data_IF_978376773129
#
_entry.id   IF_978376773129
#
_cell.length_a   1.000
_cell.length_b   1.000
_cell.length_c   1.000
_cell.angle_alpha   90.00
_cell.angle_beta   90.00
_cell.angle_gamma   90.00
#
_symmetry.space_group_name_H-M   'P 1'
#
loop_
_entity.id
_entity.type
_entity.pdbx_description
1 polymer ?
#
# COMPACT_ATOMS: atom_id res chain seq x y z
N UNK A 1 11.39 29.66 26.67
CA UNK A 1 12.81 29.75 27.14
C UNK A 1 12.80 29.61 25.55
N UNK A 2 13.68 31.34 24.94
CA UNK A 2 13.80 31.42 23.42
C UNK A 2 15.56 30.97 23.67
N UNK A 3 15.58 29.80 23.32
CA UNK A 3 17.32 28.92 22.56
C UNK A 3 17.43 29.82 21.13
N UNK A 4 18.28 29.83 21.00
CA UNK A 4 19.48 30.03 19.98
C UNK A 4 18.74 28.87 19.07
N UNK A 5 19.20 29.21 17.61
CA UNK A 5 18.58 27.54 16.40
C UNK A 5 20.12 27.35 16.95
N UNK A 6 21.52 27.17 17.24
CA UNK A 6 22.57 26.53 17.10
C UNK A 6 22.71 25.87 18.65
N UNK A 7 22.12 26.74 19.53
CA UNK A 7 21.71 25.84 21.04
C UNK A 7 20.55 24.82 20.73
N UNK A 8 19.66 24.82 20.60
CA UNK A 8 18.85 24.27 19.84
C UNK A 8 18.96 22.67 19.58
N UNK A 9 19.86 22.75 18.52
CA UNK A 9 20.24 22.05 17.27
C UNK A 9 20.92 20.93 18.45
N UNK A 10 22.25 21.70 18.90
CA UNK A 10 22.82 20.99 20.33
C UNK A 10 22.37 19.83 20.94
N UNK A 11 20.94 20.60 21.64
CA UNK A 11 20.20 20.14 22.69
C UNK A 11 19.17 18.80 22.34
N UNK A 12 19.16 18.87 20.48
CA UNK A 12 18.05 17.81 19.69
C UNK A 12 18.95 16.95 19.44
N UNK A 13 20.23 17.00 19.07
CA UNK A 13 21.27 16.17 18.78
C UNK A 13 21.68 15.40 20.18
N UNK A 14 21.87 15.84 21.17
CA UNK A 14 22.53 15.48 22.41
C UNK A 14 20.90 14.26 23.21
N UNK A 15 19.67 14.79 23.15
CA UNK A 15 19.04 14.05 23.43
C UNK A 15 18.70 13.02 22.59
N UNK A 16 18.89 13.22 21.17
CA UNK A 16 18.50 11.80 20.26
C UNK A 16 19.77 10.90 20.19
N UNK A 17 20.94 11.14 20.73
CA UNK A 17 22.01 10.92 20.89
C UNK A 17 21.48 9.71 22.38
N UNK A 18 20.90 10.19 23.43
CA UNK A 18 20.44 9.84 24.32
C UNK A 18 19.58 8.64 24.32
N UNK A 19 18.63 8.80 23.12
CA UNK A 19 17.57 7.67 22.87
C UNK A 19 18.00 6.52 22.34
N UNK A 20 19.39 6.40 21.90
CA UNK A 20 19.84 5.04 21.43
C UNK A 20 20.46 4.27 22.90
N UNK A 21 20.02 4.52 23.92
CA UNK A 21 20.60 3.83 25.24
C UNK A 21 19.42 3.95 26.15
N UNK A 22 18.35 3.66 25.75
CA UNK A 22 16.85 3.80 25.95
C UNK A 22 16.27 2.73 25.54
N UNK A 23 14.93 1.80 26.55
CA UNK A 23 14.22 0.45 26.69
C UNK A 23 13.38 1.81 25.43
N UNK A 24 12.46 0.42 24.41
CA UNK A 24 11.78 0.54 23.24
C UNK A 24 10.44 1.13 23.92
N UNK A 25 9.77 1.11 25.35
CA UNK A 25 9.23 2.03 26.17
C UNK A 25 9.10 3.23 26.04
N UNK A 26 10.41 3.40 26.73
CA UNK A 26 10.59 5.06 26.86
C UNK A 26 11.17 6.03 25.98
N UNK A 27 11.15 5.52 24.81
CA UNK A 27 11.52 6.10 23.55
C UNK A 27 9.96 6.74 23.26
N UNK A 28 8.50 6.75 23.06
CA UNK A 28 7.64 7.25 22.31
C UNK A 28 7.80 8.40 23.24
N UNK A 29 7.43 8.47 24.94
CA UNK A 29 7.68 9.89 25.98
C UNK A 29 8.12 11.00 25.21
N UNK A 30 9.36 10.69 24.76
CA UNK A 30 10.78 11.47 24.56
C UNK A 30 10.28 11.98 23.07
N UNK A 31 9.86 10.98 22.07
CA UNK A 31 9.44 11.43 20.90
C UNK A 31 8.73 12.53 20.63
N UNK A 32 7.42 11.96 21.89
CA UNK A 32 6.68 13.31 21.02
C UNK A 32 6.94 14.32 22.43
N UNK A 33 7.77 14.38 23.35
CA UNK A 33 8.37 15.72 23.98
C UNK A 33 8.86 16.41 22.58
N UNK A 34 10.23 15.88 21.69
CA UNK A 34 11.23 16.08 21.44
C UNK A 34 10.28 16.54 19.71
N UNK A 35 9.18 16.26 19.20
CA UNK A 35 8.11 16.46 17.97
C UNK A 35 7.75 18.03 18.86
N UNK A 36 7.34 18.22 19.81
CA UNK A 36 6.91 19.41 20.32
C UNK A 36 7.94 20.62 20.56
N UNK A 37 8.78 20.11 20.72
CA UNK A 37 10.32 20.89 20.92
C UNK A 37 11.11 21.64 19.57
N UNK A 38 10.19 20.34 18.40
CA UNK A 38 11.18 20.49 16.88
C UNK A 38 9.82 21.01 16.00
N UNK A 39 9.00 21.84 16.42
CA UNK A 39 7.58 22.28 15.70
C UNK A 39 7.86 23.64 14.50
N UNK A 40 9.51 24.14 14.72
CA UNK A 40 10.10 24.92 13.36
C UNK A 40 11.40 24.46 13.04
N UNK A 41 12.18 23.85 13.37
CA UNK A 41 13.44 23.24 13.25
C UNK A 41 13.33 22.12 13.57
N UNK A 42 14.72 21.42 12.93
CA UNK A 42 15.36 20.33 13.24
C UNK A 42 14.72 18.85 13.02
N UNK A 43 13.63 18.75 12.68
CA UNK A 43 12.48 18.01 12.46
C UNK A 43 13.40 15.97 11.94
N UNK A 44 14.20 17.05 10.82
CA UNK A 44 15.32 16.22 9.89
C UNK A 44 15.82 15.20 11.02
N UNK A 45 16.63 15.40 11.52
CA UNK A 45 17.76 15.31 12.71
C UNK A 45 17.21 13.88 13.54
N UNK A 46 15.80 14.46 13.91
CA UNK A 46 14.86 13.44 14.57
C UNK A 46 14.55 12.29 14.09
N UNK A 47 13.87 12.32 12.82
CA UNK A 47 13.70 11.26 11.62
C UNK A 47 14.97 10.76 11.53
N UNK A 48 15.89 10.46 10.87
CA UNK A 48 17.25 10.03 10.43
C UNK A 48 18.02 9.20 12.26
N UNK A 49 17.81 9.75 13.64
CA UNK A 49 18.05 9.14 14.26
C UNK A 49 17.09 8.39 14.81
N UNK A 50 15.97 8.18 14.54
CA UNK A 50 14.71 7.29 15.33
C UNK A 50 15.03 6.24 13.99
N UNK A 51 14.92 6.38 12.59
CA UNK A 51 15.27 5.25 11.80
C UNK A 51 16.44 4.68 12.30
N UNK A 52 17.73 4.94 12.53
CA UNK A 52 18.61 4.39 13.05
C UNK A 52 18.56 3.42 14.33
N UNK A 53 17.64 3.89 15.15
CA UNK A 53 17.00 2.85 16.72
C UNK A 53 15.95 2.16 16.37
N UNK A 54 15.26 2.45 15.09
CA UNK A 54 14.54 1.31 14.57
C UNK A 54 15.13 0.23 13.94
N UNK A 55 16.05 0.88 13.17
CA UNK A 55 16.56 -0.18 12.08
C UNK A 55 17.10 -1.27 12.74
N UNK A 56 18.14 -0.81 14.00
CA UNK A 56 19.15 -1.30 15.01
C UNK A 56 18.17 -2.47 15.79
N UNK A 57 17.48 -1.86 16.25
CA UNK A 57 16.35 -2.74 17.51
C UNK A 57 15.43 -3.98 16.76
N UNK A 58 14.75 -3.37 15.49
CA UNK A 58 13.82 -4.27 15.10
C UNK A 58 13.96 -4.76 13.34
N UNK A 59 15.20 -4.27 12.68
CA UNK A 59 14.80 -4.46 11.12
C UNK A 59 16.55 -5.17 11.30
N UNK A 60 17.42 -4.95 11.74
CA UNK A 60 18.92 -5.76 11.45
C UNK A 60 18.64 -6.90 11.32
N UNK A 61 17.69 -8.03 11.72
CA UNK A 61 17.60 -9.60 11.61
C UNK A 61 16.79 -9.59 10.46
N UNK A 62 15.73 -9.37 10.10
CA UNK A 62 14.56 -8.92 8.73
C UNK A 62 15.10 -8.48 7.75
N UNK A 63 16.07 -7.86 7.54
CA UNK A 63 16.87 -7.47 6.30
C UNK A 63 17.61 -8.27 5.97
N UNK A 64 18.35 -9.45 6.49
CA UNK A 64 19.55 -9.93 6.29
C UNK A 64 19.30 -11.05 5.19
N UNK A 65 18.01 -11.70 5.22
CA UNK A 65 18.03 -12.32 4.64
C UNK A 65 18.09 -11.97 2.54
N UNK A 66 18.67 -12.18 1.76
CA UNK A 66 19.51 -12.46 0.81
C UNK A 66 21.04 -12.79 0.41
N UNK A 67 21.38 -13.64 0.64
CA UNK A 67 22.71 -14.65 0.13
C UNK A 67 24.05 -14.40 1.29
N UNK A 68 24.14 -14.45 2.78
CA UNK A 68 24.86 -14.83 3.14
C UNK A 68 25.03 -16.24 4.36
N UNK A 69 24.94 -17.56 3.92
CA UNK A 69 25.00 -18.53 4.40
C UNK A 69 26.86 -18.47 4.78
N UNK A 70 27.06 -17.52 5.70
CA UNK A 70 28.68 -18.30 6.30
C UNK A 70 28.55 -16.30 7.23
N UNK A 71 27.89 -16.31 8.37
CA UNK A 71 28.21 -16.43 9.77
C UNK A 71 27.24 -16.71 10.78
N UNK A 72 26.88 -17.54 10.13
CA UNK A 72 25.68 -17.90 11.63
C UNK A 72 26.23 -18.44 12.82
N UNK A 73 26.93 -17.81 13.90
CA UNK A 73 27.32 -18.04 15.15
C UNK A 73 27.36 -17.04 16.20
N UNK A 74 26.64 -15.89 16.01
CA UNK A 74 25.57 -14.93 17.09
C UNK A 74 24.52 -14.87 16.72
N UNK A 75 23.29 -15.83 16.99
CA UNK A 75 22.24 -15.48 17.22
C UNK A 75 22.26 -15.31 18.78
N UNK A 76 22.00 -13.99 18.90
CA UNK A 76 21.43 -13.21 19.99
C UNK A 76 19.92 -13.59 19.69
N UNK A 77 19.09 -14.53 20.22
CA UNK A 77 18.08 -14.68 20.43
C UNK A 77 17.17 -13.91 20.94
N UNK A 78 16.94 -12.53 20.04
CA UNK A 78 16.30 -11.44 20.98
C UNK A 78 14.73 -12.11 21.34
N UNK A 79 14.99 -11.98 22.44
CA UNK A 79 13.75 -12.42 23.66
C UNK A 79 12.25 -11.53 22.53
N UNK A 80 11.36 -12.63 22.37
CA UNK A 80 10.05 -12.18 20.91
C UNK A 80 9.54 -11.16 22.36
N UNK A 81 9.39 -11.19 23.20
CA UNK A 81 8.83 -10.14 24.76
C UNK A 81 9.59 -8.38 23.69
N UNK A 82 10.98 -8.87 23.65
CA UNK A 82 11.28 -7.61 23.63
C UNK A 82 11.39 -7.32 21.80
N UNK A 83 10.95 -8.37 21.01
CA UNK A 83 10.55 -7.47 19.91
C UNK A 83 9.25 -6.85 20.02
N UNK A 84 8.64 -7.04 20.50
CA UNK A 84 6.76 -7.15 20.66
C UNK A 84 7.10 -5.57 21.19
N UNK A 85 7.55 -5.17 22.40
CA UNK A 85 8.05 -4.06 23.06
C UNK A 85 8.42 -3.04 21.80
N UNK A 86 8.99 -3.62 21.54
CA UNK A 86 9.99 -2.72 20.34
C UNK A 86 8.96 -2.49 19.11
N UNK A 87 7.99 -3.37 18.89
CA UNK A 87 7.19 -2.46 17.89
C UNK A 87 6.09 -1.83 18.28
N UNK A 88 5.68 -2.65 19.40
CA UNK A 88 4.47 -1.11 20.22
C UNK A 88 5.05 -0.01 20.27
N UNK A 89 6.37 0.31 20.49
CA UNK A 89 6.77 1.61 20.64
C UNK A 89 7.31 2.10 19.16
N UNK A 90 7.74 1.44 18.05
CA UNK A 90 7.19 2.30 17.23
C UNK A 90 5.99 2.71 16.76
N UNK A 91 5.03 1.66 17.13
CA UNK A 91 3.84 2.14 16.80
C UNK A 91 3.18 3.45 17.26
N UNK A 92 3.56 3.48 18.61
CA UNK A 92 2.88 4.82 19.41
C UNK A 92 4.13 6.17 18.79
N UNK A 93 5.33 5.76 18.54
CA UNK A 93 6.09 6.91 17.73
C UNK A 93 5.34 7.30 16.50
N UNK A 94 5.44 6.47 15.55
CA UNK A 94 4.27 6.70 14.27
C UNK A 94 2.76 7.49 14.76
N UNK A 95 2.60 7.21 15.67
CA UNK A 95 1.59 8.01 15.93
C UNK A 95 1.51 9.03 16.47
N UNK A 96 2.32 9.40 17.72
CA UNK A 96 3.04 10.70 17.81
C UNK A 96 3.65 11.67 16.28
N UNK A 97 4.42 11.19 15.79
CA UNK A 97 4.52 11.57 14.54
C UNK A 97 3.00 12.19 13.53
N UNK A 98 2.83 11.35 13.59
CA UNK A 98 1.47 11.14 12.68
C UNK A 98 0.23 12.92 13.30
N UNK A 99 0.27 12.83 14.56
CA UNK A 99 -0.07 13.80 15.22
C UNK A 99 0.47 14.76 15.06
N UNK A 100 1.45 14.57 15.40
CA UNK A 100 2.56 16.23 14.84
C UNK A 100 2.00 16.99 13.52
N UNK A 101 2.28 15.99 12.87
CA UNK A 101 2.30 16.21 11.36
C UNK A 101 0.80 16.57 10.85
N UNK A 102 -0.27 16.55 11.76
CA UNK A 102 -1.64 16.95 11.38
C UNK A 102 -1.11 18.29 12.48
N UNK A 103 -0.32 18.51 13.53
CA UNK A 103 -0.63 19.94 14.31
C UNK A 103 0.20 20.91 13.80
N UNK A 104 1.14 20.67 13.08
CA UNK A 104 2.21 21.61 12.79
C UNK A 104 2.57 21.11 11.06
N UNK A 105 1.95 21.81 10.05
CA UNK A 105 2.29 21.60 8.70
C UNK A 105 3.37 22.40 8.22
N UNK A 106 4.52 22.86 9.19
CA UNK A 106 5.59 23.61 8.42
C UNK A 106 6.48 22.19 8.90
N UNK A 107 6.40 21.79 9.93
CA UNK A 107 7.51 20.69 9.94
C UNK A 107 7.85 19.48 8.56
N UNK A 108 6.21 19.00 8.47
CA UNK A 108 6.20 18.04 7.19
C UNK A 108 6.36 18.92 6.18
N UNK A 109 6.31 20.00 6.11
CA UNK A 109 6.94 20.29 4.25
C UNK A 109 8.81 20.65 4.73
N UNK A 110 9.20 20.50 5.49
CA UNK A 110 10.80 20.38 5.89
C UNK A 110 11.05 19.02 5.55
N UNK A 111 10.45 18.32 6.16
CA UNK A 111 10.61 16.54 5.70
C UNK A 111 10.45 16.35 4.32
N UNK A 112 9.47 16.43 3.69
CA UNK A 112 9.58 16.13 2.02
C UNK A 112 10.23 16.83 1.78
N UNK A 113 10.54 18.22 1.49
CA UNK A 113 11.85 18.82 1.15
C UNK A 113 13.06 18.31 0.99
N UNK A 114 13.55 18.10 2.67
CA UNK A 114 14.69 17.27 2.78
C UNK A 114 14.61 15.88 2.05
N UNK A 115 13.57 15.19 1.74
CA UNK A 115 13.39 13.69 1.33
C UNK A 115 13.10 13.89 -0.04
N UNK A 116 12.93 14.88 -0.34
CA UNK A 116 12.87 15.07 -2.14
C UNK A 116 14.75 15.12 -2.39
N UNK A 117 15.05 15.72 -1.51
CA UNK A 117 16.61 16.12 -1.53
C UNK A 117 17.49 15.02 -1.91
N UNK A 118 16.69 13.50 -0.96
CA UNK A 118 17.00 12.15 -1.08
C UNK A 118 16.99 11.36 -2.32
N UNK A 119 15.86 12.04 -3.33
CA UNK A 119 15.77 11.51 -4.66
C UNK A 119 17.28 10.57 -5.06
N UNK A 120 18.28 11.35 -4.84
CA UNK A 120 19.51 10.66 -5.18
C UNK A 120 20.01 9.27 -4.67
N UNK A 121 19.83 8.83 -3.79
CA UNK A 121 19.87 8.06 -2.63
C UNK A 121 18.15 7.29 -2.62
N UNK A 122 18.14 6.80 -2.93
CA UNK A 122 16.87 5.81 -2.77
C UNK A 122 16.85 4.73 -1.66
N UNK A 123 17.93 4.44 -1.62
CA UNK A 123 17.93 3.46 -0.12
C UNK A 123 17.78 3.56 0.92
N UNK A 124 17.88 5.39 1.54
CA UNK A 124 17.51 5.75 2.58
C UNK A 124 16.31 6.10 2.79
N UNK A 125 15.50 5.90 1.72
CA UNK A 125 13.69 6.29 1.74
C UNK A 125 13.41 5.15 1.70
N UNK A 126 13.69 4.13 0.56
CA UNK A 126 13.26 2.76 1.25
C UNK A 126 13.48 1.91 2.83
N UNK A 127 13.88 2.71 3.66
CA UNK A 127 14.19 1.60 4.76
C UNK A 127 12.95 1.53 5.78
N UNK A 128 12.83 0.82 6.17
CA UNK A 128 11.12 0.35 6.38
C UNK A 128 10.85 1.71 7.51
N UNK A 129 11.36 1.98 8.76
CA UNK A 129 10.42 3.01 9.54
C UNK A 129 10.51 4.22 8.81
N UNK A 130 11.61 4.63 7.96
CA UNK A 130 10.70 6.02 7.06
C UNK A 130 9.85 5.95 5.92
N UNK A 131 9.56 4.62 5.47
CA UNK A 131 9.08 4.45 4.64
C UNK A 131 7.21 4.29 5.31
N UNK A 132 7.64 3.50 6.41
CA UNK A 132 6.13 3.64 7.42
C UNK A 132 5.98 5.06 7.46
N UNK A 133 6.34 6.24 7.81
CA UNK A 133 6.06 7.50 8.30
C UNK A 133 6.14 7.90 6.96
N UNK A 134 6.52 7.66 5.70
CA UNK A 134 6.24 8.33 4.74
C UNK A 134 4.25 8.00 4.53
N UNK A 135 4.21 6.76 4.65
CA UNK A 135 2.89 5.70 4.31
C UNK A 135 1.75 6.43 5.59
N UNK A 136 2.09 6.30 6.48
CA UNK A 136 1.18 7.63 7.46
C UNK A 136 1.07 8.96 7.52
N UNK A 137 2.17 9.09 6.93
CA UNK A 137 2.15 10.92 6.66
C UNK A 137 1.04 10.79 5.37
N UNK A 138 0.92 9.71 4.23
CA UNK A 138 0.24 10.27 3.12
C UNK A 138 -1.10 9.95 3.57
N UNK A 139 -1.52 9.77 4.43
CA UNK A 139 -3.35 9.36 4.76
C UNK A 139 -3.62 10.64 5.75
N UNK A 140 -2.90 11.41 5.86
CA UNK A 140 -3.14 12.79 6.47
C UNK A 140 -3.98 13.14 5.30
N UNK A 141 -5.10 13.61 5.49
CA UNK A 141 -6.58 14.08 4.37
C UNK A 141 -6.49 15.89 5.38
N UNK A 142 -5.62 16.74 5.02
CA UNK A 142 -6.07 18.34 5.79
C UNK A 142 -7.34 18.83 5.73
N UNK A 143 -7.44 19.70 6.86
CA UNK A 143 -8.97 19.37 7.36
C UNK A 143 -9.50 21.05 6.18
N UNK A 144 -10.58 20.97 6.27
CA UNK A 144 -11.33 21.70 5.65
C UNK A 144 -11.40 23.42 4.90
N UNK A 145 -10.40 24.14 5.34
CA UNK A 145 -10.12 25.53 5.20
C UNK A 145 -8.88 25.10 4.05
N UNK A 146 -8.15 24.40 4.07
CA UNK A 146 -6.58 24.15 3.64
C UNK A 146 -6.72 23.09 2.35
N UNK A 147 -8.06 22.18 1.71
CA UNK A 147 -8.17 21.26 1.41
C UNK A 147 -7.30 21.25 0.00
N UNK A 148 -7.42 22.64 -0.75
CA UNK A 148 -6.70 22.84 -1.98
C UNK A 148 -4.93 22.79 -1.80
N UNK A 149 -4.41 23.07 -0.95
CA UNK A 149 -3.00 22.81 -1.04
C UNK A 149 -2.69 21.33 0.39
N UNK A 150 -3.52 21.30 0.93
CA UNK A 150 -3.55 19.41 0.85
C UNK A 150 -3.65 18.61 -0.12
N UNK A 151 -4.24 18.83 -0.91
CA UNK A 151 -4.21 17.75 -1.99
C UNK A 151 -3.41 17.71 -3.04
N UNK A 152 -3.41 19.20 -3.50
CA UNK A 152 -1.63 19.40 -4.17
C UNK A 152 -0.54 18.86 -2.93
N UNK A 153 -0.48 18.98 -1.57
CA UNK A 153 0.75 18.56 -1.14
C UNK A 153 0.79 17.02 -1.20
N UNK A 154 0.09 16.25 -1.16
CA UNK A 154 -0.80 15.14 -0.80
C UNK A 154 -0.32 14.32 -2.13
N UNK A 155 -0.97 15.00 -3.04
CA UNK A 155 -0.49 14.12 -4.61
C UNK A 155 1.01 15.06 -4.99
N UNK A 156 1.74 15.47 -4.54
CA UNK A 156 3.17 15.69 -4.73
C UNK A 156 3.99 14.63 -4.28
N UNK A 157 3.08 14.41 -2.75
CA UNK A 157 3.77 13.61 -2.22
C UNK A 157 3.76 12.17 -2.61
N UNK A 158 3.13 11.92 -3.28
CA UNK A 158 2.34 10.57 -3.55
C UNK A 158 3.35 10.33 -4.92
N UNK A 159 3.09 11.45 -5.52
CA UNK A 159 4.09 11.39 -7.09
C UNK A 159 6.14 11.03 -6.94
N UNK A 160 6.00 12.02 -5.64
CA UNK A 160 7.61 11.38 -5.10
C UNK A 160 7.71 10.07 -4.47
N UNK A 161 6.79 9.21 -3.79
CA UNK A 161 7.20 8.40 -3.38
C UNK A 161 6.85 7.16 -4.60
N UNK A 162 6.18 7.28 -5.59
CA UNK A 162 6.09 6.56 -7.26
C UNK A 162 7.36 6.80 -7.56
N UNK A 163 8.00 8.41 -7.61
CA UNK A 163 9.16 8.55 -8.36
C UNK A 163 10.60 7.57 -7.79
N UNK A 164 10.36 7.59 -6.32
CA UNK A 164 11.54 7.05 -5.63
C UNK A 164 11.37 6.06 -6.09
N UNK A 165 10.30 5.21 -6.08
CA UNK A 165 10.11 3.28 -6.28
C UNK A 165 10.63 2.94 -7.99
N UNK A 166 9.67 3.88 -8.73
CA UNK A 166 10.47 4.10 -10.30
C UNK A 166 11.48 3.83 -10.36
N UNK A 167 12.32 5.06 -9.61
CA UNK A 167 14.13 5.17 -9.66
C UNK A 167 14.75 3.68 -9.19
N UNK A 168 14.23 3.13 -7.82
CA UNK A 168 14.93 2.01 -6.86
C UNK A 168 14.25 0.53 -8.23
N UNK A 169 13.48 0.42 -9.09
CA UNK A 169 13.47 -0.43 -9.88
C UNK A 169 14.52 -0.07 -10.96
N UNK A 170 14.52 0.64 -11.36
CA UNK A 170 15.41 1.35 -12.70
C UNK A 170 16.65 0.83 -12.09
N UNK A 171 17.55 1.15 -11.22
CA UNK A 171 18.53 0.75 -10.42
C UNK A 171 18.84 -0.55 -9.95
N UNK A 172 17.95 -1.46 -9.46
CA UNK A 172 18.29 -2.85 -9.42
C UNK A 172 18.55 -3.47 -11.46
N UNK A 173 17.81 -2.96 -12.26
CA UNK A 173 17.34 -3.58 -13.51
C UNK A 173 19.23 -2.81 -13.74
N UNK A 174 19.65 -1.65 -14.08
CA UNK A 174 20.68 -1.49 -13.96
C UNK A 174 22.02 -1.98 -13.70
N UNK A 175 21.96 -2.70 -12.32
CA UNK A 175 23.12 -3.33 -11.66
C UNK A 175 22.81 -4.98 -11.88
N UNK A 176 21.85 -5.48 -12.43
CA UNK A 176 21.85 -6.92 -12.85
C UNK A 176 22.61 -6.66 -14.77
N UNK A 177 22.15 -5.52 -15.05
CA UNK A 177 22.75 -5.11 -16.52
C UNK A 177 24.30 -4.92 -16.60
N UNK A 178 24.81 -4.65 -15.29
CA UNK A 178 26.43 -4.16 -15.27
C UNK A 178 26.87 -4.93 -13.96
N UNK A 179 28.15 -5.63 -14.51
CA UNK A 179 29.01 -6.06 -13.41
C UNK A 179 30.08 -4.81 -12.33
N UNK A 180 30.30 -4.25 -13.26
CA UNK A 180 30.47 -2.92 -12.18
C UNK A 180 29.40 -2.29 -11.33
N UNK A 181 28.51 -2.09 -11.73
CA UNK A 181 27.44 -1.78 -10.71
C UNK A 181 26.91 -2.68 -9.35
N UNK A 182 27.50 -3.87 -10.21
CA UNK A 182 27.22 -5.23 -8.85
C UNK A 182 28.67 -5.18 -8.02
N UNK A 183 29.83 -4.58 -7.87
CA UNK A 183 30.71 -4.96 -7.36
C UNK A 183 30.89 -3.19 -6.49
N UNK A 184 30.63 -2.21 -7.22
CA UNK A 184 30.84 -0.90 -6.31
C UNK A 184 29.18 -0.34 -5.93
N UNK A 185 28.22 -1.17 -6.16
CA UNK A 185 26.86 -0.36 -5.02
C UNK A 185 26.95 -1.82 -4.50
N UNK A 186 26.52 -1.68 -3.51
CA UNK A 186 25.95 -2.74 -2.01
C UNK A 186 24.54 -2.86 -2.22
N UNK A 187 24.15 -4.13 -1.99
CA UNK A 187 22.92 -4.60 -2.69
C UNK A 187 21.99 -3.94 -1.83
N UNK A 188 20.88 -2.80 -2.75
CA UNK A 188 20.03 -2.33 -2.02
C UNK A 188 19.12 -3.50 -1.79
N UNK A 189 18.22 -3.44 -0.45
CA UNK A 189 17.01 -4.00 -0.12
C UNK A 189 16.01 -3.79 -0.66
N UNK A 190 15.79 -5.00 -1.70
CA UNK A 190 14.66 -4.90 -2.39
C UNK A 190 13.35 -4.56 -1.72
N UNK A 191 12.70 -3.53 -2.27
CA UNK A 191 11.52 -2.56 -2.07
C UNK A 191 10.56 -4.20 -1.53
N UNK A 192 10.38 -5.04 -2.14
CA UNK A 192 9.56 -6.12 -2.08
C UNK A 192 9.38 -6.68 -0.91
N UNK A 193 10.81 -7.47 -0.38
CA UNK A 193 11.30 -7.33 0.98
C UNK A 193 10.96 -6.28 2.34
N UNK A 194 10.92 -4.78 1.91
CA UNK A 194 10.43 -3.98 2.77
C UNK A 194 9.19 -3.70 2.44
N UNK A 195 8.33 -4.32 1.91
CA UNK A 195 6.71 -4.18 1.91
C UNK A 195 5.74 -5.05 2.84
N UNK A 196 7.15 -6.05 2.54
CA UNK A 196 6.49 -7.89 3.42
C UNK A 196 7.17 -7.81 4.87
N UNK A 197 7.77 -7.09 5.31
CA UNK A 197 8.62 -7.04 6.90
C UNK A 197 7.12 -5.52 6.88
N UNK A 198 6.91 -4.71 6.28
CA UNK A 198 6.03 -3.90 7.12
C UNK A 198 4.52 -4.32 6.92
N UNK A 199 3.94 -5.08 6.20
CA UNK A 199 2.95 -6.00 6.33
C UNK A 199 2.97 -7.02 7.42
N UNK A 200 4.07 -7.99 7.47
CA UNK A 200 4.13 -8.53 8.68
C UNK A 200 4.27 -8.07 9.63
N UNK A 201 5.23 -6.64 9.84
CA UNK A 201 5.25 -6.63 11.53
C UNK A 201 4.10 -5.39 11.91
N UNK A 202 3.39 -4.66 11.06
CA UNK A 202 2.02 -3.74 11.19
C UNK A 202 0.65 -4.33 11.38
N UNK A 203 0.87 -5.79 11.32
CA UNK A 203 -0.72 -6.35 10.63
C UNK A 203 -1.95 -5.84 12.10
N UNK A 204 -1.72 -5.51 13.17
CA UNK A 204 -2.70 -5.22 14.29
C UNK A 204 -2.83 -3.75 14.76
N UNK A 205 -2.47 -2.84 14.54
CA UNK A 205 -2.29 -1.37 15.80
C UNK A 205 -2.42 -0.10 14.56
N UNK A 206 -1.74 -0.02 13.64
CA UNK A 206 -1.58 1.41 12.70
C UNK A 206 -2.64 1.46 11.26
N UNK A 207 -3.65 1.58 11.67
CA UNK A 207 -4.67 1.88 10.78
C UNK A 207 -3.93 2.80 9.99
N UNK A 208 -3.43 4.01 9.99
CA UNK A 208 -2.68 4.99 8.86
C UNK A 208 -1.69 4.21 8.18
N UNK A 209 -0.73 3.71 8.68
CA UNK A 209 0.31 2.91 7.67
C UNK A 209 -0.68 2.20 6.86
N UNK A 210 -1.49 1.03 7.08
CA UNK A 210 -2.14 0.21 6.30
C UNK A 210 -2.61 0.90 5.47
N UNK A 211 -3.85 1.84 5.45
CA UNK A 211 -4.35 2.82 4.48
C UNK A 211 -3.17 3.92 3.39
N UNK A 212 -2.32 4.29 4.01
CA UNK A 212 -1.03 4.58 3.00
C UNK A 212 -0.73 3.47 2.22
N UNK A 213 -0.08 2.25 3.02
CA UNK A 213 -0.01 1.21 2.09
C UNK A 213 -0.59 0.99 0.69
N UNK A 214 -2.28 0.91 1.13
CA UNK A 214 -3.96 0.67 -0.38
C UNK A 214 -3.46 1.78 -0.57
N UNK A 215 -3.16 2.64 -0.86
CA UNK A 215 -3.12 3.73 -1.45
C UNK A 215 -2.38 3.63 -2.49
N UNK A 216 -0.44 3.50 -1.98
CA UNK A 216 0.06 3.38 -2.89
C UNK A 216 -0.09 1.80 -3.74
N UNK A 217 -0.20 1.16 -3.38
CA UNK A 217 -0.71 0.06 -4.34
C UNK A 217 -1.44 0.21 -5.00
N UNK A 218 -2.44 1.08 -4.89
CA UNK A 218 -3.39 1.67 -5.98
C UNK A 218 -3.02 2.80 -6.81
N UNK A 219 -2.25 3.12 -6.82
CA UNK A 219 -1.17 4.17 -7.00
C UNK A 219 -0.39 3.66 -8.06
N UNK A 220 -0.07 2.46 -8.20
CA UNK A 220 1.37 1.27 -8.37
C UNK A 220 0.46 0.90 -9.33
N UNK A 221 -0.82 0.37 -9.28
CA UNK A 221 -1.47 -0.10 -10.45
C UNK A 221 -2.31 0.88 -11.52
N UNK A 222 -2.32 2.49 -11.04
CA UNK A 222 -2.57 3.10 -12.22
C UNK A 222 -1.91 3.66 -12.74
N UNK A 223 -0.26 3.17 -12.99
CA UNK A 223 0.75 3.99 -13.72
C UNK A 223 0.45 3.11 -15.06
N UNK A 224 0.28 3.76 -16.15
CA UNK A 224 -0.28 3.83 -17.12
C UNK A 224 1.01 4.01 -18.13
N UNK A 225 2.15 4.31 -17.82
CA UNK A 225 3.19 4.74 -18.62
C UNK A 225 4.45 5.36 -17.90
N UNK A 226 5.59 5.23 -18.31
CA UNK A 226 6.43 5.55 -17.43
C UNK A 226 7.16 6.53 -18.35
N UNK A 227 8.12 7.56 -17.72
CA UNK A 227 8.95 8.20 -18.60
C UNK A 227 9.88 7.74 -18.61
N UNK A 228 10.68 6.60 -19.36
CA UNK A 228 12.00 5.66 -19.42
C UNK A 228 11.57 4.52 -19.30
N UNK A 229 12.57 3.96 -20.00
CA UNK A 229 12.10 2.34 -21.13
C UNK A 229 11.98 1.29 -20.13
N UNK A 230 11.51 1.55 -19.26
CA UNK A 230 11.10 0.36 -18.21
C UNK A 230 10.26 -1.34 -19.06
N UNK A 231 10.90 -1.89 -18.99
CA UNK A 231 10.66 -2.58 -19.95
C UNK A 231 9.55 -3.50 -19.43
N UNK A 232 9.62 -3.38 -18.00
CA UNK A 232 8.89 -4.29 -16.74
C UNK A 232 8.00 -2.83 -15.64
N UNK A 233 6.58 -2.88 -16.71
CA UNK A 233 5.52 -1.59 -15.88
C UNK A 233 4.72 -3.46 -15.34
N UNK A 234 4.81 -4.41 -15.82
CA UNK A 234 4.38 -5.78 -15.15
C UNK A 234 4.59 -5.69 -13.65
N UNK A 235 6.02 -5.62 -13.50
CA UNK A 235 6.88 -5.66 -12.12
C UNK A 235 5.89 -4.53 -10.93
N UNK A 236 5.65 -3.47 -12.09
CA UNK A 236 5.20 -2.63 -10.90
C UNK A 236 3.69 -2.77 -10.57
N UNK A 237 3.48 -3.14 -11.47
CA UNK A 237 1.49 -3.56 -11.16
C UNK A 237 1.44 -4.90 -10.37
N UNK A 238 2.43 -5.99 -10.57
CA UNK A 238 2.70 -7.39 -9.79
C UNK A 238 2.83 -6.50 -8.26
N UNK A 239 4.07 -5.60 -7.97
CA UNK A 239 3.74 -4.83 -6.56
C UNK A 239 2.93 -4.61 -6.48
N UNK A 240 2.12 -3.62 -7.32
CA UNK A 240 0.66 -3.08 -6.26
C UNK A 240 0.01 -4.32 -6.34
N UNK A 241 -0.56 -4.98 -7.06
CA UNK A 241 -1.38 -6.02 -6.38
C UNK A 241 -0.76 -7.00 -5.88
N UNK A 242 0.52 -7.43 -5.23
CA UNK A 242 1.12 -8.52 -4.19
C UNK A 242 0.47 -7.26 -2.46
N UNK A 243 0.60 -6.29 -2.88
CA UNK A 243 0.62 -5.18 -1.59
C UNK A 243 -1.09 -5.40 -1.19
N UNK A 244 -1.43 -5.05 -2.25
CA UNK A 244 -2.99 -4.72 -1.76
C UNK A 244 -3.59 -6.50 -1.20
N UNK A 245 -3.36 -7.94 -2.18
CA UNK A 245 -3.64 -9.21 -1.95
C UNK A 245 -3.09 -9.42 -0.38
N UNK A 246 -1.59 -9.06 -0.13
CA UNK A 246 -1.33 -9.01 1.20
C UNK A 246 -1.67 -8.58 2.31
N UNK A 247 -1.77 -7.70 1.90
CA UNK A 247 -2.64 -6.09 2.91
C UNK A 247 -4.31 -7.21 3.38
N UNK A 248 -5.09 -7.02 2.39
CA UNK A 248 -6.50 -7.94 2.82
C UNK A 248 -6.34 -9.32 3.01
N UNK A 249 -5.45 -9.76 2.88
CA UNK A 249 -5.45 -11.28 3.95
C UNK A 249 -4.70 -11.31 5.05
N UNK A 250 -4.14 -10.42 5.61
CA UNK A 250 -3.86 -10.05 7.34
C UNK A 250 -4.53 -9.33 7.97
N UNK A 251 -5.36 -8.30 7.29
CA UNK A 251 -6.52 -7.32 8.30
C UNK A 251 -8.13 -7.34 7.22
N UNK A 252 -8.83 -7.82 8.24
CA UNK A 252 -10.26 -7.93 7.22
C UNK A 252 -10.67 -6.52 7.27
N UNK A 253 -10.29 -5.34 8.08
CA UNK A 253 -10.83 -4.19 8.03
C UNK A 253 -10.96 -3.27 6.81
N UNK A 254 -9.78 -3.40 6.23
CA UNK A 254 -8.98 -2.79 5.31
C UNK A 254 -9.93 -3.19 3.91
N UNK A 255 -10.46 -4.65 3.77
CA UNK A 255 -10.94 -5.07 2.45
C UNK A 255 -12.12 -4.31 1.92
N UNK A 256 -13.10 -3.57 3.00
CA UNK A 256 -13.89 -2.71 2.66
C UNK A 256 -13.57 -1.72 1.85
N UNK A 257 -12.54 -0.92 2.26
CA UNK A 257 -11.96 0.19 1.88
C UNK A 257 -11.27 -0.19 0.44
N UNK A 258 -11.03 -1.43 0.37
CA UNK A 258 -10.22 -2.31 -0.87
C UNK A 258 -10.85 -2.29 -2.24
N UNK A 259 -11.86 -2.69 -1.48
CA UNK A 259 -13.16 -2.92 -2.88
C UNK A 259 -14.23 -1.67 -3.10
N UNK A 260 -14.09 -0.64 -2.17
CA UNK A 260 -14.11 0.37 -2.58
C UNK A 260 -13.99 1.26 -3.64
N UNK A 261 -12.41 1.44 -3.43
CA UNK A 261 -11.17 1.74 -4.34
C UNK A 261 -11.76 1.24 -5.62
N UNK A 262 -11.73 0.02 -5.52
CA UNK A 262 -11.66 -0.95 -7.41
C UNK A 262 -12.83 -0.61 -7.54
N UNK A 263 -13.96 -0.94 -6.81
CA UNK A 263 -14.99 -0.06 -7.77
C UNK A 263 -15.37 0.99 -8.09
N UNK A 264 -15.04 1.91 -7.56
CA UNK A 264 -14.42 3.39 -8.20
C UNK A 264 -13.41 3.33 -9.17
N UNK A 265 -12.70 2.54 -8.59
CA UNK A 265 -11.29 3.07 -10.49
C UNK A 265 -12.32 1.90 -11.33
N UNK A 266 -12.70 0.99 -11.38
CA UNK A 266 -13.27 0.14 -12.14
C UNK A 266 -14.55 1.03 -12.96
N UNK A 267 -14.87 1.81 -12.16
CA UNK A 267 -16.23 2.81 -12.77
C UNK A 267 -16.15 4.20 -12.75
N UNK A 268 -15.38 4.68 -13.07
CA UNK A 268 -14.76 6.39 -13.03
C UNK A 268 -13.80 6.63 -14.19
N UNK A 269 -12.83 5.47 -13.96
CA UNK A 269 -11.51 6.12 -14.80
C UNK A 269 -10.95 5.02 -15.88
N UNK A 270 -11.90 4.38 -16.69
CA UNK A 270 -11.95 3.34 -17.63
C UNK A 270 -10.84 2.13 -17.21
N UNK A 271 -11.61 1.11 -16.94
CA UNK A 271 -10.73 0.35 -16.05
C UNK A 271 -10.21 -0.43 -16.88
N UNK A 272 -8.84 -0.59 -16.52
CA UNK A 272 -7.52 -0.79 -16.76
C UNK A 272 -7.54 -2.57 -15.85
N UNK A 273 -6.94 -3.42 -17.17
CA UNK A 273 -6.57 -4.73 -16.97
C UNK A 273 -6.43 -5.26 -15.80
N UNK A 274 -5.14 -4.85 -15.03
CA UNK A 274 -4.69 -4.64 -13.77
C UNK A 274 -5.08 -4.26 -12.91
N UNK A 275 -6.67 -3.60 -12.94
CA UNK A 275 -7.48 -3.74 -11.53
C UNK A 275 -8.59 -4.82 -11.74
N UNK A 276 -8.84 -5.53 -12.70
CA UNK A 276 -9.38 -6.85 -12.60
C UNK A 276 -8.65 -8.08 -12.82
N UNK A 277 -7.44 -8.14 -12.96
CA UNK A 277 -6.50 -8.85 -12.54
C UNK A 277 -6.10 -8.95 -10.75
N UNK A 278 -6.14 -7.60 -10.28
CA UNK A 278 -6.07 -7.82 -8.91
C UNK A 278 -7.23 -8.03 -8.41
N UNK A 279 -9.04 -7.71 -9.14
CA UNK A 279 -9.66 -8.46 -8.69
C UNK A 279 -10.24 -9.71 -8.91
N UNK A 280 -9.34 -10.47 -9.82
CA UNK A 280 -9.28 -12.11 -9.97
C UNK A 280 -8.44 -12.58 -8.71
N UNK A 281 -7.61 -12.16 -8.71
CA UNK A 281 -6.86 -12.66 -7.48
C UNK A 281 -7.31 -12.46 -6.16
N UNK A 282 -7.86 -11.66 -5.73
CA UNK A 282 -8.74 -11.39 -4.67
C UNK A 282 -9.53 -12.70 -4.36
N UNK A 283 -10.41 -12.39 -5.19
CA UNK A 283 -11.35 -13.50 -5.49
C UNK A 283 -11.25 -14.53 -5.24
N UNK A 284 -10.19 -15.18 -5.83
CA UNK A 284 -9.55 -17.00 -5.59
C UNK A 284 -8.88 -16.70 -4.55
N UNK A 285 -7.92 -15.63 -3.91
CA UNK A 285 -7.30 -16.09 -2.91
C UNK A 285 -7.77 -15.93 -1.37
N UNK A 286 -9.04 -14.25 -1.43
CA UNK A 286 -9.41 -14.15 -0.21
C UNK A 286 -10.94 -14.10 -0.24
N UNK A 287 -11.50 -15.48 -0.40
CA UNK A 287 -13.17 -15.60 -1.12
C UNK A 287 -13.90 -15.42 -0.07
N UNK A 288 -13.24 -15.46 1.28
CA UNK A 288 -14.43 -15.56 2.45
C UNK A 288 -14.66 -13.74 3.00
N UNK A 289 -13.51 -13.00 3.62
CA UNK A 289 -13.30 -11.51 4.13
C UNK A 289 -13.95 -10.77 2.29
N UNK A 290 -13.87 -11.49 1.24
CA UNK A 290 -14.86 -10.48 -0.30
C UNK A 290 -16.23 -10.80 0.39
N UNK A 291 -16.91 -11.94 0.62
CA UNK A 291 -18.12 -11.57 0.94
C UNK A 291 -18.71 -11.22 1.97
N UNK A 292 -17.49 -11.09 3.40
CA UNK A 292 -18.36 -10.00 4.51
C UNK A 292 -18.33 -8.64 3.67
N UNK A 293 -18.04 -8.42 2.92
CA UNK A 293 -18.43 -7.25 1.97
C UNK A 293 -18.97 -7.10 1.00
N UNK A 294 -19.75 -7.93 0.95
CA UNK A 294 -21.32 -7.97 -0.19
C UNK A 294 -21.91 -7.14 -0.55
N UNK A 295 -22.19 -5.72 0.09
CA UNK A 295 -22.67 -4.52 -0.37
C UNK A 295 -21.95 -3.83 -1.60
N UNK A 296 -20.45 -3.70 -1.70
CA UNK A 296 -19.56 -3.93 -2.73
C UNK A 296 -19.37 -4.34 -4.02
N UNK A 297 -19.60 -5.54 -3.86
CA UNK A 297 -20.12 -7.03 -4.95
C UNK A 297 -21.26 -6.56 -5.82
N UNK A 298 -22.22 -6.09 -4.79
CA UNK A 298 -23.78 -6.15 -4.95
C UNK A 298 -23.69 -5.16 -5.90
N UNK A 299 -22.94 -3.46 -5.99
CA UNK A 299 -23.50 -2.48 -6.36
C UNK A 299 -22.14 -3.10 -7.51
N UNK A 300 -21.27 -3.99 -7.33
CA UNK A 300 -20.53 -3.79 -9.43
C UNK A 300 -21.34 -4.43 -9.95
N UNK A 301 -21.65 -5.38 -9.57
CA UNK A 301 -22.99 -6.64 -10.16
C UNK A 301 -24.03 -5.97 -10.60
N UNK A 302 -24.68 -4.75 -9.76
CA UNK A 302 -25.66 -3.77 -10.64
C UNK A 302 -25.27 -3.10 -11.52
N UNK A 303 -23.97 -2.92 -11.66
CA UNK A 303 -23.32 -1.55 -12.17
C UNK A 303 -23.02 -2.09 -13.86
N UNK A 304 -22.75 -3.47 -13.77
CA UNK A 304 -22.61 -4.31 -15.12
C UNK A 304 -23.58 -4.45 -16.29
N UNK A 305 -24.35 -3.92 -16.12
CA UNK A 305 -25.32 -3.91 -17.08
C UNK A 305 -25.51 -2.31 -17.85
N UNK A 306 -24.73 -1.49 -16.84
CA UNK A 306 -24.76 -0.18 -17.51
C UNK A 306 -22.30 0.05 -18.58
N UNK A 307 -22.18 -0.85 -18.56
CA UNK A 307 -20.73 -1.05 -18.71
C UNK A 307 -20.41 -1.36 -20.28
N UNK A 308 -19.46 -1.09 -20.83
CA UNK A 308 -19.14 -1.64 -22.06
C UNK A 308 -18.96 -3.13 -21.99
N UNK A 309 -19.72 -3.74 -22.98
CA UNK A 309 -19.38 -5.14 -22.79
C UNK A 309 -17.99 -5.94 -22.89
N UNK A 310 -16.95 -5.48 -23.32
CA UNK A 310 -15.28 -5.76 -22.76
C UNK A 310 -15.68 -5.59 -21.59
N UNK A 311 -15.73 -4.49 -20.35
CA UNK A 311 -15.37 -4.86 -19.20
C UNK A 311 -16.58 -5.27 -18.37
N UNK A 312 -17.47 -5.33 -18.57
CA UNK A 312 -18.62 -6.51 -18.16
C UNK A 312 -17.66 -8.06 -18.04
N UNK A 313 -17.49 -8.02 -18.96
CA UNK A 313 -16.45 -9.71 -19.28
C UNK A 313 -15.52 -9.64 -18.24
N UNK A 314 -14.69 -8.39 -18.40
CA UNK A 314 -13.63 -8.46 -17.11
C UNK A 314 -14.15 -8.55 -15.89
N UNK A 315 -15.24 -7.83 -15.21
CA UNK A 315 -15.39 -7.99 -14.36
C UNK A 315 -15.63 -9.10 -13.70
N UNK A 316 -17.00 -10.03 -14.66
CA UNK A 316 -17.19 -11.22 -14.52
C UNK A 316 -16.65 -12.37 -14.13
N UNK A 317 -15.21 -12.76 -15.31
CA UNK A 317 -14.53 -13.47 -15.13
C UNK A 317 -13.88 -13.08 -14.02
N UNK A 318 -13.32 -12.05 -13.28
CA UNK A 318 -12.32 -11.80 -12.04
C UNK A 318 -14.05 -11.88 -10.85
N UNK A 319 -15.14 -12.23 -11.01
CA UNK A 319 -15.76 -12.64 -9.65
C UNK A 319 -16.35 -13.94 -10.06
N UNK A 320 -16.10 -14.96 -11.19
CA UNK A 320 -16.59 -16.10 -11.45
C UNK A 320 -16.20 -17.24 -10.01
N UNK A 321 -14.92 -17.10 -9.27
CA UNK A 321 -14.55 -17.97 -7.86
C UNK A 321 -15.34 -17.19 -7.33
N UNK A 322 -15.85 -16.23 -7.06
CA UNK A 322 -17.10 -15.67 -6.06
C UNK A 322 -18.08 -16.36 -5.93
N UNK A 323 -18.56 -16.30 -7.49
CA UNK A 323 -20.01 -16.79 -7.85
C UNK A 323 -19.74 -18.72 -7.42
N UNK A 324 -19.44 -18.58 -7.75
CA UNK A 324 -19.06 -20.65 -7.70
C UNK A 324 -18.90 -20.93 -5.82
N UNK A 325 -18.23 -20.18 -5.65
CA UNK A 325 -18.30 -20.57 -4.00
C UNK A 325 -19.32 -19.97 -2.98
N UNK A 326 -20.09 -19.12 -3.44
CA UNK A 326 -21.06 -18.47 -2.53
C UNK A 326 -22.42 -18.76 -3.69
N UNK A 327 -23.39 -19.36 -3.05
CA UNK A 327 -24.82 -19.15 -3.75
C UNK A 327 -25.48 -18.05 -4.29
N UNK A 328 -25.41 -17.36 -2.77
CA UNK A 328 -26.18 -16.57 -3.10
C UNK A 328 -25.92 -15.45 -3.98
N UNK A 329 -24.45 -15.15 -3.93
CA UNK A 329 -24.12 -14.28 -5.21
C UNK A 329 -24.22 -14.65 -6.77
N UNK A 330 -24.43 -15.71 -6.14
CA UNK A 330 -24.76 -16.60 -7.96
C UNK A 330 -26.33 -16.04 -8.23
N UNK A 331 -27.11 -16.62 -7.12
CA UNK A 331 -28.39 -15.89 -7.65
C UNK A 331 -28.70 -14.55 -7.46
N UNK A 332 -28.07 -13.45 -7.21
CA UNK A 332 -28.28 -12.31 -7.52
C UNK A 332 -27.25 -11.63 -8.65
N UNK A 333 -26.20 -12.07 -8.74
CA UNK A 333 -26.04 -12.00 -10.31
C UNK A 333 -27.39 -12.84 -11.45
N UNK A 334 -27.61 -13.71 -11.36
CA UNK A 334 -28.69 -14.23 -12.11
C UNK A 334 -29.66 -13.37 -12.15
N UNK A 335 -30.27 -12.78 -11.09
CA UNK A 335 -31.56 -11.86 -10.83
C UNK A 335 -31.34 -10.21 -11.68
N UNK A 336 -29.41 -9.84 -11.23
CA UNK A 336 -29.62 -8.60 -12.04
C UNK A 336 -29.67 -8.77 -13.75
N UNK A 337 -28.51 -9.72 -14.15
CA UNK A 337 -28.96 -10.09 -15.40
C UNK A 337 -30.15 -10.21 -16.25
N UNK A 338 -31.35 -11.18 -15.62
CA UNK A 338 -32.74 -10.99 -15.57
C UNK A 338 -33.31 -9.37 -15.83
N UNK A 339 -32.93 -8.73 -14.71
CA UNK A 339 -33.57 -7.47 -14.91
C UNK A 339 -32.69 -6.78 -15.78
N UNK A 340 -31.43 -6.74 -16.78
CA UNK A 340 -31.09 -6.75 -17.69
C UNK A 340 -31.51 -6.99 -18.88
N UNK A 341 -32.39 -8.32 -19.18
CA UNK A 341 -32.64 -8.43 -20.05
C UNK A 341 -33.89 -7.60 -20.03
N UNK A 342 -34.99 -7.69 -19.26
CA UNK A 342 -35.92 -6.89 -19.71
C UNK A 342 -35.56 -5.17 -19.63
N UNK A 343 -35.02 -4.59 -19.54
CA UNK A 343 -34.09 -3.16 -19.66
C UNK A 343 -34.09 -2.59 -21.03
N UNK A 344 -34.58 -1.68 -21.49
CA UNK A 344 -34.93 -1.35 -23.30
C UNK A 344 -33.82 -0.86 -23.93
N UNK A 345 -32.68 -0.55 -23.00
CA UNK A 345 -31.91 0.73 -23.23
C UNK A 345 -30.38 0.07 -23.52
N UNK A 346 -30.24 -1.51 -23.85
CA UNK A 346 -28.76 -2.08 -23.83
C UNK A 346 -28.89 -2.74 -24.95
N UNK A 347 -29.10 -3.53 -26.10
CA UNK A 347 -29.25 -4.64 -26.79
C UNK A 347 -27.61 -5.41 -26.79
N UNK A 348 -26.79 -4.87 -27.42
CA UNK A 348 -25.90 -5.43 -27.78
C UNK A 348 -24.69 -6.11 -26.39
N UNK A 349 -24.54 -5.36 -25.03
CA UNK A 349 -23.69 -5.66 -24.24
C UNK A 349 -24.13 -6.57 -23.60
N UNK A 350 -25.70 -6.67 -23.60
CA UNK A 350 -27.15 -8.31 -22.92
C UNK A 350 -26.51 -9.44 -23.34
N UNK A 351 -26.38 -9.72 -24.84
CA UNK A 351 -26.42 -10.75 -25.28
C UNK A 351 -25.17 -11.20 -25.14
N UNK A 352 -24.07 -11.02 -25.41
CA UNK A 352 -22.28 -11.53 -25.51
C UNK A 352 -21.90 -11.81 -24.05
N UNK A 353 -22.35 -10.94 -22.71
CA UNK A 353 -21.98 -11.11 -21.53
C UNK A 353 -22.93 -12.30 -20.85
N UNK A 354 -24.49 -12.59 -21.58
CA UNK A 354 -25.08 -14.03 -21.28
C UNK A 354 -24.74 -14.91 -21.59
N UNK A 355 -24.43 -14.53 -23.07
CA UNK A 355 -23.92 -15.87 -23.83
C UNK A 355 -22.70 -16.72 -23.44
N UNK A 356 -21.74 -15.96 -22.79
CA UNK A 356 -20.29 -16.27 -22.07
C UNK A 356 -20.61 -17.10 -21.04
N UNK A 357 -21.45 -15.88 -19.87
CA UNK A 357 -21.81 -15.83 -18.32
C UNK A 357 -22.78 -17.63 -18.36
N UNK A 358 -23.46 -18.02 -19.20
CA UNK A 358 -23.73 -19.57 -19.39
C UNK A 358 -23.00 -20.27 -19.38
N UNK A 359 -22.17 -20.30 -20.73
CA UNK A 359 -21.26 -21.23 -20.80
C UNK A 359 -19.92 -21.30 -19.84
N UNK A 360 -19.52 -20.45 -18.90
CA UNK A 360 -18.38 -20.47 -18.18
C UNK A 360 -19.45 -21.28 -16.93
N UNK A 361 -20.87 -20.97 -16.20
CA UNK A 361 -21.40 -21.79 -15.41
C UNK A 361 -21.75 -22.73 -15.90
N UNK A 362 -22.50 -23.33 -16.67
CA UNK A 362 -22.75 -24.24 -17.63
C UNK A 362 -21.82 -25.82 -17.38
N UNK A 363 -20.61 -25.42 -17.45
CA UNK A 363 -19.35 -26.52 -17.64
C UNK A 363 -19.53 -27.61 -16.65
N UNK A 364 -20.64 -27.36 -15.67
CA UNK A 364 -20.60 -28.64 -14.61
C UNK A 364 -22.35 -28.70 -14.61
N UNK A 365 -23.01 -28.47 -15.35
CA UNK A 365 -24.89 -28.98 -15.33
C UNK A 365 -25.61 -28.78 -16.27
N UNK A 366 -26.65 -29.09 -16.89
CA UNK A 366 -26.99 -29.04 -17.66
C UNK A 366 -28.29 -27.98 -17.86
N UNK A 367 -28.26 -27.09 -18.31
CA UNK A 367 -29.22 -25.93 -18.37
C UNK A 367 -29.11 -25.04 -19.90
N UNK A 368 -29.46 -26.42 -20.60
CA UNK A 368 -29.64 -25.99 -22.29
C UNK A 368 -31.28 -25.85 -22.21
N UNK A 369 -32.25 -25.14 -20.92
CA UNK A 369 -33.88 -25.17 -21.32
C UNK A 369 -34.07 -23.87 -20.72
N UNK A 370 -33.09 -23.17 -20.52
CA UNK A 370 -33.16 -21.31 -20.45
C UNK A 370 -33.23 -20.53 -21.73
N UNK A 371 -32.61 -21.19 -23.03
CA UNK A 371 -32.37 -20.46 -24.50
C UNK A 371 -33.75 -20.68 -25.70
N UNK A 372 -34.57 -21.39 -24.53
CA UNK A 372 -35.49 -21.26 -25.92
C UNK A 372 -37.25 -20.29 -25.12
N UNK A 373 -37.23 -19.75 -24.63
CA UNK A 373 -38.08 -17.94 -24.32
C UNK A 373 -37.22 -16.93 -24.84
N UNK A 374 -36.97 -16.60 -26.17
CA UNK A 374 -37.05 -14.97 -26.56
C UNK A 374 -37.54 -14.15 -26.04
#
# INVERSE_FOLDING_TARGET
MSLTPEEHKEVVMTLCKCMHRLDPQEVPPLVYLLLNMCKVNHCVTLYMNLDLYFTNKLYKGSLKDTNTVSEALNEVEMDETNVKDSRESEDTVLLHIYDAAMAYPKSIRDLVSFLRNLVCAPELVTRPFIFAVLLAISTIHFHEDMLLLGSLFVGRFVDFLKHTILKCFLEEEKRKASQWLRDNITKTTSLELVVNILIQNRVQDNVQVLYGMLNLGFILLDITSVSGNISDLGKLWSLGSHIVLSLVRQESSVISKALEKLSFHISTRGAMKQHFDCLYELSMRVPMAMYECRSEITKMLQNLLYRPSSESECVMKALIPLTKTFPTLKDMLIINLRKGLYSRILKYSKQNVLARVTVDLTANAPWSSLLLVT
#
